data_IF_705801011594
#
_entry.id   IF_705801011594
#
_cell.length_a   1.000
_cell.length_b   1.000
_cell.length_c   1.000
_cell.angle_alpha   90.00
_cell.angle_beta   90.00
_cell.angle_gamma   90.00
#
_symmetry.space_group_name_H-M   'P 1'
#
loop_
_entity.id
_entity.type
_entity.pdbx_description
1 polymer ?
#
# COMPACT_ATOMS: atom_id res chain seq x y z
N UNK A 1 14.91 -9.17 -8.61
CA UNK A 1 13.81 -9.99 -7.34
C UNK A 1 15.38 -10.44 -6.74
N UNK A 2 15.45 -10.68 -5.61
CA UNK A 2 16.38 -11.56 -4.80
C UNK A 2 16.05 -12.39 -5.15
N UNK A 3 16.95 -14.06 -5.78
CA UNK A 3 15.94 -15.16 -6.05
C UNK A 3 16.09 -16.36 -4.79
N UNK A 4 16.51 -15.68 -3.49
CA UNK A 4 15.53 -16.30 -2.14
C UNK A 4 14.88 -15.81 -1.78
N UNK A 5 14.05 -14.38 -2.05
CA UNK A 5 12.42 -14.10 -1.55
C UNK A 5 11.60 -14.92 -2.38
N UNK A 6 12.06 -14.68 -3.45
CA UNK A 6 10.89 -15.54 -4.39
C UNK A 6 11.38 -17.23 -4.77
N UNK A 7 12.13 -17.76 -4.66
CA UNK A 7 11.81 -19.49 -4.01
C UNK A 7 11.19 -19.45 -2.81
N UNK A 8 11.29 -18.16 -1.63
CA UNK A 8 10.64 -18.78 -0.34
C UNK A 8 9.02 -18.37 -0.61
N UNK A 9 8.77 -17.51 -1.49
CA UNK A 9 7.16 -17.09 -2.18
C UNK A 9 6.52 -18.42 -2.63
N UNK A 10 7.42 -19.24 -3.44
CA UNK A 10 7.11 -20.08 -4.16
C UNK A 10 6.82 -21.62 -3.70
N UNK A 11 7.85 -21.30 -2.63
CA UNK A 11 7.66 -22.82 -1.76
C UNK A 11 6.51 -22.88 -0.79
N UNK A 12 5.81 -22.14 -0.55
CA UNK A 12 4.41 -21.51 -0.07
C UNK A 12 3.25 -22.93 -0.02
N UNK A 13 2.56 -23.26 0.47
CA UNK A 13 1.37 -24.22 0.36
C UNK A 13 0.14 -23.35 0.93
N UNK A 14 -0.46 -23.13 0.28
CA UNK A 14 -1.51 -22.03 0.06
C UNK A 14 -2.90 -23.26 0.75
N UNK A 15 -2.44 -24.19 0.80
CA UNK A 15 -3.56 -25.25 1.19
C UNK A 15 -3.55 -25.25 3.35
N UNK A 16 -2.10 -25.09 3.08
CA UNK A 16 -2.13 -24.85 5.12
C UNK A 16 -2.04 -23.72 5.49
N UNK A 17 -2.55 -23.80 6.95
CA UNK A 17 -3.10 -22.41 7.75
C UNK A 17 -1.87 -21.05 7.47
N UNK A 18 -2.20 -20.09 7.04
CA UNK A 18 -1.42 -18.83 7.23
C UNK A 18 -0.73 -18.88 8.48
N UNK A 19 0.77 -18.33 7.80
CA UNK A 19 1.85 -18.42 9.02
C UNK A 19 1.64 -17.38 9.89
N UNK A 20 2.15 -17.87 11.20
CA UNK A 20 1.49 -16.63 12.28
C UNK A 20 2.47 -15.71 12.31
N UNK A 21 4.18 -15.97 12.02
CA UNK A 21 5.48 -15.28 11.93
C UNK A 21 5.66 -14.64 10.23
N UNK A 22 6.19 -13.11 10.32
CA UNK A 22 6.40 -12.55 9.41
C UNK A 22 7.68 -12.94 8.91
N UNK A 23 8.58 -12.46 7.79
CA UNK A 23 7.48 -12.22 6.47
C UNK A 23 7.01 -13.37 6.43
N UNK A 24 7.15 -14.81 6.66
CA UNK A 24 6.23 -15.68 5.95
C UNK A 24 5.26 -15.47 5.99
N UNK A 25 3.87 -15.08 6.77
CA UNK A 25 2.76 -14.35 6.30
C UNK A 25 2.35 -13.46 5.31
N UNK A 26 3.30 -12.86 5.23
CA UNK A 26 3.38 -11.60 3.88
C UNK A 26 3.78 -12.76 2.87
N UNK A 27 4.06 -13.72 2.68
CA UNK A 27 4.79 -14.60 1.59
C UNK A 27 3.29 -15.42 0.80
N UNK A 28 2.64 -15.82 2.38
CA UNK A 28 1.39 -16.32 1.51
C UNK A 28 0.80 -15.75 1.19
N UNK A 29 0.21 -14.18 1.30
CA UNK A 29 -0.32 -13.37 0.93
C UNK A 29 -0.12 -13.05 -0.41
N UNK A 30 1.30 -12.58 -0.58
CA UNK A 30 1.90 -12.81 -1.74
C UNK A 30 1.37 -13.51 -2.80
N UNK A 31 1.39 -14.61 -2.50
CA UNK A 31 0.82 -15.78 -3.41
C UNK A 31 -0.46 -16.01 -3.86
N UNK A 32 -0.86 -15.76 -2.51
CA UNK A 32 -2.43 -15.51 -3.06
C UNK A 32 -3.07 -14.31 -3.78
N UNK A 33 -2.69 -13.47 -3.68
CA UNK A 33 -3.12 -12.26 -4.41
C UNK A 33 -2.41 -12.56 -5.43
N UNK A 34 -1.27 -12.90 -6.27
CA UNK A 34 -1.13 -13.78 -7.79
C UNK A 34 -2.10 -14.57 -8.29
N UNK A 35 -2.32 -15.46 -7.96
CA UNK A 35 -3.35 -16.32 -8.42
C UNK A 35 -4.52 -15.22 -8.45
N UNK A 36 -5.09 -14.75 -7.50
CA UNK A 36 -6.02 -13.83 -8.32
C UNK A 36 -5.91 -12.42 -8.97
N UNK A 37 -5.03 -12.54 -8.91
CA UNK A 37 -4.11 -11.20 -10.11
C UNK A 37 -4.08 -11.44 -11.38
N UNK A 38 -3.48 -12.83 -11.89
CA UNK A 38 -3.35 -13.43 -12.79
C UNK A 38 -4.92 -14.11 -13.31
N UNK A 39 -5.68 -14.56 -12.63
CA UNK A 39 -6.91 -14.84 -12.81
C UNK A 39 -7.99 -14.13 -13.37
N UNK A 40 -7.65 -12.55 -12.79
CA UNK A 40 -8.24 -11.87 -13.22
C UNK A 40 -7.76 -10.88 -14.60
N UNK A 41 -6.41 -11.03 -14.85
CA UNK A 41 -6.09 -10.97 -16.31
C UNK A 41 -6.01 -11.52 -17.37
N UNK A 42 -6.42 -12.98 -16.84
CA UNK A 42 -6.84 -13.96 -17.71
C UNK A 42 -8.22 -13.65 -18.32
N UNK A 43 -9.38 -13.27 -17.46
CA UNK A 43 -10.40 -13.08 -17.57
C UNK A 43 -10.80 -11.41 -18.51
N UNK A 44 -10.14 -10.53 -17.86
CA UNK A 44 -10.02 -9.56 -18.93
C UNK A 44 -9.22 -9.69 -20.22
N UNK A 45 -8.31 -10.22 -20.34
CA UNK A 45 -7.42 -10.29 -21.53
C UNK A 45 -6.60 -9.12 -21.63
N UNK A 46 -5.69 -8.61 -20.44
CA UNK A 46 -4.81 -7.83 -20.51
C UNK A 46 -4.20 -7.54 -19.18
N UNK A 47 -3.16 -7.24 -19.07
CA UNK A 47 -2.21 -7.04 -18.10
C UNK A 47 -3.05 -5.68 -17.11
N UNK A 48 -2.88 -5.87 -15.43
CA UNK A 48 -3.42 -4.84 -14.35
C UNK A 48 -2.23 -3.72 -14.50
N UNK A 49 -3.14 -2.69 -14.05
CA UNK A 49 -1.98 -1.52 -14.33
C UNK A 49 -2.10 -1.01 -12.68
N UNK A 50 -0.99 -0.77 -11.94
CA UNK A 50 -1.02 -0.04 -10.90
C UNK A 50 -0.13 1.32 -10.23
N UNK A 51 -0.89 2.37 -10.12
CA UNK A 51 -0.24 3.47 -9.49
C UNK A 51 0.24 3.55 -8.26
N UNK A 52 1.19 3.91 -7.86
CA UNK A 52 1.63 4.68 -6.59
C UNK A 52 1.73 5.87 -6.51
N UNK A 53 0.97 6.56 -5.77
CA UNK A 53 1.03 8.11 -5.95
C UNK A 53 1.57 8.83 -4.40
N UNK A 54 3.14 9.86 -4.16
CA UNK A 54 3.30 9.40 -3.00
C UNK A 54 3.70 11.25 -2.89
N UNK A 55 2.69 11.09 -1.91
CA UNK A 55 2.57 13.31 -1.46
C UNK A 55 3.02 13.02 0.14
N UNK A 56 4.06 13.53 -0.02
CA UNK A 56 5.32 13.17 1.08
C UNK A 56 6.64 13.79 1.37
N UNK A 57 7.03 13.18 2.37
CA UNK A 57 8.61 13.06 2.20
C UNK A 57 9.74 12.38 1.80
N UNK A 58 11.01 12.42 2.07
CA UNK A 58 11.65 10.96 2.12
C UNK A 58 11.19 9.84 2.42
N UNK A 59 10.80 9.67 3.34
CA UNK A 59 10.09 8.66 3.77
C UNK A 59 8.96 8.12 3.41
N UNK A 60 8.06 8.30 2.81
CA UNK A 60 7.29 7.92 2.18
C UNK A 60 7.26 7.54 0.77
N UNK A 61 8.66 8.32 0.27
CA UNK A 61 9.09 7.93 -1.27
C UNK A 61 9.51 6.54 -1.42
N UNK A 62 10.59 6.32 -0.24
CA UNK A 62 10.76 4.92 0.47
C UNK A 62 9.74 3.63 0.79
N UNK A 63 8.60 3.77 1.20
CA UNK A 63 7.61 3.02 1.50
C UNK A 63 6.89 2.96 0.37
N UNK A 64 6.73 3.98 -0.98
CA UNK A 64 6.42 3.78 -1.80
C UNK A 64 7.09 3.11 -2.86
N UNK A 65 8.37 3.02 -2.94
CA UNK A 65 9.66 1.68 -3.41
C UNK A 65 9.00 0.33 -2.54
N UNK A 66 8.29 0.38 -1.34
CA UNK A 66 8.42 -0.96 -0.81
C UNK A 66 6.62 -1.60 -1.50
N UNK A 67 5.72 -0.61 -1.55
CA UNK A 67 4.06 -0.61 -2.02
C UNK A 67 4.67 -1.08 -3.75
N UNK A 68 5.16 -0.34 -4.05
CA UNK A 68 5.13 -0.87 -5.65
C UNK A 68 6.22 -2.03 -5.82
N UNK A 69 7.18 -2.15 -5.14
CA UNK A 69 7.42 -3.52 -4.94
C UNK A 69 6.52 -4.73 -4.76
N UNK A 70 5.98 -4.76 -4.09
CA UNK A 70 4.88 -5.90 -3.38
C UNK A 70 3.79 -5.71 -4.56
N UNK A 71 3.29 -4.51 -4.88
CA UNK A 71 2.25 -4.44 -6.35
C UNK A 71 2.79 -5.33 -7.50
N UNK A 72 4.03 -5.15 -7.99
CA UNK A 72 4.65 -5.73 -9.08
C UNK A 72 5.25 -6.97 -8.49
N UNK A 73 5.04 -7.34 -7.63
CA UNK A 73 5.52 -9.17 -7.03
C UNK A 73 3.66 -9.19 -7.44
N UNK A 74 2.86 -9.16 -7.15
CA UNK A 74 1.32 -9.89 -7.02
C UNK A 74 1.20 -10.14 -8.97
N UNK A 75 1.42 -9.06 -9.97
CA UNK A 75 1.30 -9.18 -11.23
C UNK A 75 0.92 -7.97 -11.78
N UNK A 76 0.66 -6.81 -10.80
CA UNK A 76 0.43 -5.26 -11.68
C UNK A 76 1.99 -4.79 -12.18
N UNK A 77 1.27 -4.57 -13.52
CA UNK A 77 2.28 -3.70 -14.06
C UNK A 77 2.38 -2.19 -13.58
N UNK A 78 3.17 -1.52 -13.50
CA UNK A 78 3.56 0.23 -13.06
C UNK A 78 3.26 0.96 -14.09
N UNK A 79 2.22 2.08 -13.80
CA UNK A 79 1.65 2.92 -14.54
C UNK A 79 1.97 4.32 -13.83
N UNK A 80 1.98 5.09 -14.75
CA UNK A 80 1.36 6.82 -14.13
C UNK A 80 -0.01 7.26 -14.51
N UNK A 81 -0.94 6.74 -15.23
CA UNK A 81 -2.04 7.34 -15.21
C UNK A 81 -2.88 6.73 -14.50
N UNK A 82 -3.60 7.28 -13.33
CA UNK A 82 -4.22 6.65 -12.50
C UNK A 82 -6.12 6.75 -12.80
N UNK A 83 -6.09 7.31 -13.68
CA UNK A 83 -7.66 6.84 -14.46
C UNK A 83 -7.96 5.63 -15.42
N UNK A 84 -6.80 5.09 -15.59
CA UNK A 84 -7.01 4.26 -16.42
C UNK A 84 -6.68 2.86 -15.37
N UNK A 85 -6.15 2.69 -14.30
CA UNK A 85 -5.74 1.93 -13.64
C UNK A 85 -6.07 0.96 -13.13
N UNK A 86 -6.25 -0.36 -12.44
CA UNK A 86 -6.78 -1.49 -11.83
C UNK A 86 -6.57 -0.86 -10.44
N UNK A 87 -5.16 -0.71 -9.68
CA UNK A 87 -5.16 -0.22 -8.41
C UNK A 87 -4.49 1.32 -8.26
N UNK A 88 -4.72 2.42 -7.34
CA UNK A 88 -4.50 3.33 -7.13
C UNK A 88 -3.84 3.54 -5.57
N UNK A 89 -2.73 3.70 -5.64
CA UNK A 89 -2.26 4.35 -3.63
C UNK A 89 -1.59 5.37 -3.93
N UNK A 90 -2.45 6.10 -3.02
CA UNK A 90 -1.91 7.26 -2.41
C UNK A 90 -1.04 6.97 -0.68
N UNK A 91 -0.13 7.41 -1.02
CA UNK A 91 1.27 7.28 0.51
C UNK A 91 1.26 8.56 0.38
N UNK A 92 0.44 9.22 1.78
CA UNK A 92 0.27 10.70 2.11
C UNK A 92 1.17 10.96 3.18
N UNK A 93 1.18 12.15 3.62
CA UNK A 93 1.90 12.76 4.23
C UNK A 93 1.13 13.92 5.42
N UNK A 94 1.62 14.40 6.63
CA UNK A 94 0.63 15.19 7.50
C UNK A 94 1.34 16.67 7.37
N UNK A 95 2.74 16.57 7.07
CA UNK A 95 3.63 17.75 8.17
C UNK A 95 3.33 18.71 6.71
N UNK A 96 2.68 18.63 5.84
CA UNK A 96 2.43 19.74 4.73
C UNK A 96 0.48 19.77 4.30
N UNK A 97 0.17 20.68 4.62
CA UNK A 97 -1.27 21.02 4.72
C UNK A 97 -1.88 21.34 3.39
N UNK A 98 -1.47 21.85 2.52
CA UNK A 98 -1.54 21.91 1.13
C UNK A 98 -1.54 20.07 0.17
N UNK A 99 -0.40 19.26 0.78
CA UNK A 99 -0.42 17.97 0.45
C UNK A 99 -2.02 17.23 0.60
N UNK A 100 -2.31 17.49 1.82
CA UNK A 100 -3.76 16.84 1.70
C UNK A 100 -5.21 17.46 1.40
N UNK A 101 -4.88 18.77 0.89
CA UNK A 101 -6.10 19.31 -0.09
C UNK A 101 -5.74 19.13 -1.44
N UNK A 102 -4.39 18.68 -2.09
CA UNK A 102 -4.51 17.65 -3.37
C UNK A 102 -4.89 16.17 -3.25
N UNK A 103 -4.93 15.85 -2.24
CA UNK A 103 -4.91 14.27 -2.12
C UNK A 103 -6.34 14.09 -2.58
N UNK A 104 -7.45 15.06 -1.57
CA UNK A 104 -8.71 15.62 -1.47
C UNK A 104 -9.11 15.14 -2.80
N UNK A 105 -8.32 16.22 -3.62
CA UNK A 105 -9.04 16.61 -4.84
C UNK A 105 -8.92 15.50 -6.03
N UNK A 106 -7.61 14.67 -5.84
CA UNK A 106 -7.05 13.75 -6.88
C UNK A 106 -8.18 12.53 -6.39
N UNK A 107 -8.76 12.46 -5.23
CA UNK A 107 -9.65 11.42 -4.75
C UNK A 107 -10.75 11.74 -5.60
N UNK A 108 -11.41 12.63 -5.80
CA UNK A 108 -12.83 13.22 -6.74
C UNK A 108 -12.41 12.97 -8.06
N UNK A 109 -11.00 13.01 -8.72
CA UNK A 109 -11.45 12.56 -10.11
C UNK A 109 -11.23 10.54 -10.14
N UNK A 110 -10.49 10.36 -9.07
CA UNK A 110 -10.53 8.41 -9.02
C UNK A 110 -12.25 8.16 -9.01
N UNK A 111 -12.72 9.13 -7.75
CA UNK A 111 -14.10 8.50 -7.72
C UNK A 111 -15.13 8.40 -9.89
N UNK A 112 -14.77 8.90 -10.28
CA UNK A 112 -15.25 9.02 -11.99
C UNK A 112 -14.64 8.01 -12.15
N UNK A 113 -13.27 7.58 -12.23
CA UNK A 113 -12.19 6.22 -12.67
C UNK A 113 -13.35 5.16 -12.38
N UNK A 114 -13.59 5.21 -10.87
CA UNK A 114 -14.22 3.85 -10.46
C UNK A 114 -15.17 3.76 -10.77
N UNK A 115 -15.99 4.78 -10.89
CA UNK A 115 -17.42 4.55 -11.97
C UNK A 115 -17.36 3.88 -13.36
N UNK A 116 -16.31 4.21 -14.13
CA UNK A 116 -16.56 3.26 -15.52
C UNK A 116 -15.09 2.20 -15.07
N UNK A 117 -14.66 1.67 -13.81
CA UNK A 117 -13.78 0.79 -13.43
C UNK A 117 -14.46 0.20 -12.43
N UNK A 118 -15.61 -0.55 -12.04
CA UNK A 118 -16.01 -0.94 -11.01
C UNK A 118 -14.74 -1.96 -10.10
N UNK A 119 -14.03 -2.61 -11.07
CA UNK A 119 -13.04 -3.48 -10.38
C UNK A 119 -11.69 -2.67 -9.48
N UNK A 120 -11.46 -1.27 -9.97
CA UNK A 120 -10.35 -0.28 -9.53
C UNK A 120 -10.38 -0.28 -8.15
N UNK A 121 -9.10 -0.71 -7.90
CA UNK A 121 -9.11 -0.60 -5.99
C UNK A 121 -8.21 0.88 -5.65
N UNK A 122 -8.83 1.49 -4.59
CA UNK A 122 -8.17 2.78 -4.18
C UNK A 122 -7.84 2.59 -2.86
N UNK A 123 -6.62 2.48 -2.74
CA UNK A 123 -5.94 2.23 -1.23
C UNK A 123 -5.18 3.80 -1.09
N UNK A 124 -5.05 3.88 0.33
CA UNK A 124 -4.72 4.74 1.03
C UNK A 124 -3.60 4.58 2.07
N UNK A 125 -2.30 5.37 2.11
CA UNK A 125 -1.69 5.30 3.22
C UNK A 125 -1.07 6.28 4.04
N UNK A 126 -0.04 5.97 5.12
CA UNK A 126 0.98 6.74 5.24
C UNK A 126 0.70 8.25 6.33
N UNK A 127 1.23 8.56 6.82
CA UNK A 127 1.13 9.73 8.26
C UNK A 127 -0.59 9.98 8.13
N UNK A 128 -0.62 10.57 7.34
CA UNK A 128 -1.89 11.47 7.04
C UNK A 128 -3.34 10.62 7.72
N UNK A 129 -2.86 9.00 7.25
CA UNK A 129 -3.88 7.73 8.00
C UNK A 129 -3.89 7.11 9.44
N UNK A 130 -2.62 8.25 9.88
CA UNK A 130 -2.64 8.09 11.60
C UNK A 130 -3.15 8.89 12.12
N UNK A 131 -3.87 10.10 11.52
CA UNK A 131 -4.97 11.11 11.93
C UNK A 131 -6.41 10.60 12.16
N UNK A 132 -6.78 10.37 13.58
CA UNK A 132 -8.60 10.04 13.35
C UNK A 132 -8.84 10.58 12.68
N UNK A 133 -8.97 12.13 12.81
CA UNK A 133 -9.82 13.02 11.73
C UNK A 133 -10.12 12.83 10.54
N UNK A 134 -8.82 12.25 9.55
CA UNK A 134 -8.11 12.32 8.75
C UNK A 134 -9.07 10.77 7.84
N UNK A 135 -9.31 9.84 9.05
CA UNK A 135 -9.50 8.59 9.07
C UNK A 135 -11.39 8.45 8.68
N UNK A 136 -11.71 9.20 9.80
CA UNK A 136 -13.50 9.21 10.33
C UNK A 136 -13.48 10.27 8.39
N UNK A 137 -13.02 10.85 8.16
CA UNK A 137 -13.52 11.85 7.08
C UNK A 137 -13.20 10.50 5.74
N UNK A 138 -12.18 9.87 5.50
CA UNK A 138 -12.75 8.34 4.75
C UNK A 138 -13.32 7.79 4.74
N UNK A 139 -13.60 7.38 6.15
CA UNK A 139 -14.98 6.31 6.32
C UNK A 139 -16.37 7.25 6.18
N UNK A 140 -16.49 8.55 5.95
CA UNK A 140 -18.13 9.18 5.87
C UNK A 140 -18.03 9.43 4.87
N UNK A 141 -17.30 10.29 3.97
CA UNK A 141 -17.05 10.88 2.56
C UNK A 141 -16.82 10.12 1.68
N UNK A 142 -15.57 9.56 1.67
CA UNK A 142 -14.96 8.74 0.50
C UNK A 142 -14.93 6.98 0.80
N UNK A 143 -16.15 6.93 0.80
CA UNK A 143 -16.57 5.76 1.03
C UNK A 143 -16.08 4.39 0.08
N UNK A 144 -15.59 5.01 -1.33
CA UNK A 144 -15.15 4.38 -2.79
C UNK A 144 -13.55 4.28 -2.27
N UNK A 145 -12.57 4.72 -1.63
CA UNK A 145 -11.63 3.84 -0.65
C UNK A 145 -11.62 2.33 -0.72
N UNK A 146 -11.00 1.79 -0.81
CA UNK A 146 -10.91 0.45 -0.41
C UNK A 146 -10.19 0.01 0.58
N UNK A 147 -8.86 0.31 0.55
CA UNK A 147 -8.24 0.34 1.67
C UNK A 147 -7.49 1.27 2.41
N UNK A 148 -7.69 1.54 3.76
CA UNK A 148 -6.93 2.41 4.44
C UNK A 148 -5.55 1.77 5.59
N UNK A 149 -4.89 2.25 5.51
CA UNK A 149 -3.94 1.90 6.36
C UNK A 149 -2.70 3.13 6.95
N UNK A 150 -2.10 2.37 8.17
CA UNK A 150 -1.34 3.67 8.50
C UNK A 150 0.70 3.67 7.98
N UNK A 151 1.01 4.47 8.59
CA UNK A 151 2.79 4.20 8.43
C UNK A 151 3.37 2.31 8.94
N UNK A 152 3.02 2.18 10.41
CA UNK A 152 3.30 1.19 11.28
C UNK A 152 2.83 -0.23 10.60
N UNK A 153 2.32 -0.23 9.19
CA UNK A 153 1.56 -1.82 8.94
C UNK A 153 1.67 -1.22 7.48
N UNK A 154 2.61 -0.63 6.71
CA UNK A 154 2.88 -0.72 5.18
C UNK A 154 3.53 -2.00 4.47
N UNK A 155 4.10 -3.01 5.57
CA UNK A 155 4.57 -4.21 4.83
C UNK A 155 3.35 -5.21 4.92
N UNK A 156 1.69 -4.88 5.53
CA UNK A 156 0.75 -5.98 5.26
C UNK A 156 0.08 -5.52 3.81
N UNK A 157 0.46 -4.38 2.60
CA UNK A 157 -0.26 -4.63 2.19
C UNK A 157 -0.82 -5.73 0.89
N UNK A 158 0.12 -6.88 0.90
CA UNK A 158 -0.55 -8.30 0.30
C UNK A 158 -1.67 -8.82 1.58
N UNK A 159 -1.38 -8.84 2.22
CA UNK A 159 -2.86 -9.15 3.09
C UNK A 159 -3.68 -8.41 3.34
N UNK A 160 -4.02 -6.84 3.38
CA UNK A 160 -4.85 -6.11 3.35
C UNK A 160 -5.24 -6.29 1.52
N UNK A 161 -4.51 -6.49 1.04
CA UNK A 161 -5.09 -6.48 -0.59
C UNK A 161 -6.33 -7.70 -0.90
N UNK A 162 -5.65 -9.22 -0.11
CA UNK A 162 -6.01 -10.31 -0.55
C UNK A 162 -7.81 -10.62 0.67
N UNK A 163 -7.55 -9.42 2.20
CA UNK A 163 -8.90 -9.44 2.73
C UNK A 163 -9.79 -8.32 1.92
N UNK A 164 -9.50 -7.92 0.98
CA UNK A 164 -10.47 -6.53 0.17
C UNK A 164 -10.73 -8.06 -0.97
N UNK A 165 -10.23 -8.60 -2.07
CA UNK A 165 -10.49 -9.09 -3.12
C UNK A 165 -11.67 -10.61 -2.29
N UNK A 166 -11.44 -10.69 -0.87
CA UNK A 166 -12.25 -12.22 -0.88
C UNK A 166 -13.66 -11.35 0.26
N UNK A 167 -13.13 -10.25 0.66
CA UNK A 167 -14.72 -10.17 2.01
C UNK A 167 -15.45 -8.56 0.68
N UNK A 168 -15.40 -8.08 0.10
CA UNK A 168 -15.47 -7.16 -1.10
C UNK A 168 -15.95 -6.18 -0.30
N UNK A 169 -15.35 -5.60 1.43
CA UNK A 169 -15.80 -4.59 1.86
C UNK A 169 -14.50 -3.57 2.12
N UNK A 170 -14.73 -2.93 2.74
CA UNK A 170 -14.07 -1.38 2.62
C UNK A 170 -13.13 -1.61 3.98
N UNK A 171 -11.40 -1.72 3.99
CA UNK A 171 -10.69 -2.28 4.85
C UNK A 171 -9.60 -1.24 5.13
N UNK A 172 -9.97 -1.17 6.77
CA UNK A 172 -9.19 -0.29 7.37
C UNK A 172 -8.42 -0.73 8.64
N UNK A 173 -6.97 -0.76 8.61
CA UNK A 173 -6.29 -1.54 9.49
C UNK A 173 -5.31 -0.34 9.53
N UNK A 174 -4.98 -0.14 11.23
CA UNK A 174 -4.36 1.47 10.84
C UNK A 174 -4.17 1.16 12.52
N UNK A 175 -2.17 0.68 12.74
CA UNK A 175 -1.69 0.96 13.54
C UNK A 175 -1.23 1.45 14.38
N UNK A 176 -1.22 2.12 15.81
CA UNK A 176 -0.43 3.27 16.43
C UNK A 176 1.18 2.93 16.81
N UNK A 177 1.29 1.90 16.53
CA UNK A 177 2.58 1.40 17.09
C UNK A 177 3.19 0.30 16.23
N UNK A 178 4.27 -0.09 16.43
CA UNK A 178 4.51 -1.60 15.56
C UNK A 178 6.25 -2.08 16.84
N UNK A 179 6.20 -3.01 16.69
CA UNK A 179 7.99 -4.02 17.31
C UNK A 179 8.42 -4.55 16.43
N UNK A 180 7.54 -4.61 14.92
CA UNK A 180 7.62 -5.59 14.35
C UNK A 180 8.65 -5.16 13.18
N UNK A 181 9.74 -4.96 12.48
CA UNK A 181 10.25 -4.84 11.60
C UNK A 181 10.46 -5.65 10.05
N UNK A 182 9.60 -5.18 9.42
CA UNK A 182 9.52 -6.76 8.09
C UNK A 182 10.37 -5.79 7.13
N UNK A 183 11.42 -6.36 6.42
CA UNK A 183 12.52 -5.77 5.38
C UNK A 183 12.47 -6.88 4.56
N UNK A 184 12.62 -7.42 4.50
CA UNK A 184 12.88 -9.10 3.28
C UNK A 184 11.43 -9.16 2.62
N UNK A 185 10.68 -8.26 2.51
CA UNK A 185 9.41 -7.83 1.21
C UNK A 185 10.13 -7.42 -0.10
N UNK A 186 9.35 -7.36 -1.12
CA UNK A 186 9.52 -7.15 -2.56
C UNK A 186 9.82 -5.69 -3.05
N UNK A 187 10.85 -5.01 -3.03
CA UNK A 187 10.85 -3.66 -3.12
C UNK A 187 11.49 -3.50 -4.84
N UNK A 188 10.62 -2.32 -5.33
CA UNK A 188 11.22 -1.73 -6.72
C UNK A 188 11.75 -0.13 -6.05
N UNK A 189 12.95 -0.47 -6.31
CA UNK A 189 13.60 0.96 -6.35
C UNK A 189 13.39 1.79 -7.69
N UNK A 190 13.84 2.86 -7.18
CA UNK A 190 13.55 3.80 -8.13
C UNK A 190 14.63 4.67 -8.98
N UNK A 191 16.09 4.22 -8.17
CA UNK A 191 16.71 4.87 -8.54
C UNK A 191 17.93 3.45 -8.09
N UNK A 192 18.51 2.93 -8.90
CA UNK A 192 19.82 1.93 -8.94
C UNK A 192 21.00 2.51 -8.07
N UNK A 193 21.42 3.98 -7.98
CA UNK A 193 22.61 3.86 -7.06
C UNK A 193 22.25 4.86 -5.67
N UNK A 194 20.74 4.76 -5.05
CA UNK A 194 20.12 5.08 -3.97
C UNK A 194 19.21 4.37 -3.11
N UNK A 195 18.92 4.03 -2.44
CA UNK A 195 18.20 3.09 -1.04
C UNK A 195 18.02 3.87 0.08
N UNK A 196 16.51 3.84 0.52
CA UNK A 196 16.13 4.61 1.90
C UNK A 196 16.49 3.51 2.59
N UNK A 197 17.49 3.43 3.93
CA UNK A 197 17.06 2.52 5.16
C UNK A 197 16.56 2.97 6.58
N UNK A 198 15.49 2.79 6.87
CA UNK A 198 15.09 3.08 7.59
C UNK A 198 16.00 2.72 9.48
N UNK A 199 16.05 3.78 10.01
CA UNK A 199 17.08 3.48 11.15
C UNK A 199 16.65 3.99 12.08
N UNK A 200 15.21 4.17 12.64
CA UNK A 200 14.36 4.43 13.48
C UNK A 200 12.77 4.82 13.39
N UNK A 201 11.80 4.61 13.85
CA UNK A 201 10.17 5.11 14.07
C UNK A 201 10.27 6.36 14.87
N UNK A 202 9.69 7.32 14.14
CA UNK A 202 9.59 8.31 15.29
C UNK A 202 10.53 9.16 15.71
N UNK A 203 10.46 9.76 17.05
CA UNK A 203 11.39 10.61 17.53
C UNK A 203 10.74 11.08 18.82
N UNK A 204 11.97 11.62 19.72
CA UNK A 204 10.98 11.89 21.19
C UNK A 204 11.70 13.15 21.83
N UNK A 205 12.49 13.92 20.64
CA UNK A 205 13.03 14.79 20.99
C UNK A 205 12.51 16.57 21.41
N UNK A 206 11.21 16.69 20.55
CA UNK A 206 9.86 17.32 20.90
C UNK A 206 10.71 18.65 20.91
N UNK A 207 11.31 18.79 19.76
CA UNK A 207 11.49 20.26 19.44
C UNK A 207 10.24 20.68 18.95
N UNK A 208 9.97 22.43 19.25
CA UNK A 208 8.96 23.43 19.25
C UNK A 208 8.40 23.13 17.75
N UNK A 209 9.37 23.15 16.64
CA UNK A 209 8.56 22.96 15.49
C UNK A 209 8.71 22.13 14.90
N UNK A 210 8.52 20.78 15.41
CA UNK A 210 8.39 19.72 14.74
C UNK A 210 7.19 18.61 15.28
N UNK A 211 6.54 18.49 13.98
CA UNK A 211 5.27 17.53 14.31
C UNK A 211 5.81 15.72 15.11
N UNK A 212 6.41 15.49 14.63
CA UNK A 212 7.08 14.23 14.15
C UNK A 212 6.75 13.28 15.79
N UNK A 213 6.94 13.94 17.07
CA UNK A 213 6.60 13.65 18.16
C UNK A 213 5.07 13.44 18.99
N UNK A 214 4.50 13.62 18.21
CA UNK A 214 2.84 14.16 18.43
C UNK A 214 1.67 12.83 17.10
#
# INVERSE_FOLDING_TARGET
>A
MDNTIENMINSIDLSAPVPEYEPMRQYYYLKACRQIVKAKEERLKRPLKAVVSTFGCQMNARDSEKLLGILKDIGYEESDNEESADFVIYNTCTVRENANLRVYGRLGQLKKAKRNNHEMIIAMCGCMMQEPEAVEKIKTSYRFVDVVFGTFNIFKLAELLYNRFTSNEQIIDIWDSTKEVVEELPTSRKYPFKSGVNIMFGCNNFCTYCIVPY
#
